data_IF_178060115394
#
_entry.id   IF_178060115394
#
_cell.length_a   1.000
_cell.length_b   1.000
_cell.length_c   1.000
_cell.angle_alpha   90.00
_cell.angle_beta   90.00
_cell.angle_gamma   90.00
#
_symmetry.space_group_name_H-M   'P 1'
#
loop_
_entity.id
_entity.type
_entity.pdbx_description
1 polymer ?
#
# COMPACT_ATOMS: atom_id res chain seq x y z
N UNK A 1 15.73 -1.56 -3.02
CA UNK A 1 14.44 -3.47 -2.67
C UNK A 1 13.66 -2.16 -2.26
N UNK A 2 11.91 -2.64 -2.74
CA UNK A 2 11.38 -1.66 -2.24
C UNK A 2 10.61 -1.96 -0.49
N UNK A 3 9.74 -0.99 -0.51
CA UNK A 3 9.23 -1.51 0.94
C UNK A 3 7.96 -1.32 1.09
N UNK A 4 7.09 -2.37 2.44
CA UNK A 4 5.71 -2.72 2.54
C UNK A 4 5.84 -2.27 3.88
N UNK A 5 4.84 -1.45 4.33
CA UNK A 5 3.87 -0.92 5.61
C UNK A 5 2.47 -0.65 5.73
N UNK A 6 2.23 -1.40 6.87
CA UNK A 6 0.36 -1.59 7.05
C UNK A 6 0.25 -2.17 8.29
N UNK A 7 -1.10 -1.72 8.70
CA UNK A 7 -1.64 -2.40 10.48
C UNK A 7 -2.98 -2.67 9.72
N UNK A 8 -3.01 -3.61 10.76
CA UNK A 8 -4.74 -4.30 11.19
C UNK A 8 -4.88 -4.43 13.20
N UNK A 9 -6.24 -3.36 12.37
CA UNK A 9 -6.81 -3.03 13.99
C UNK A 9 -8.00 -4.22 14.53
N UNK A 10 -7.96 -5.01 13.20
CA UNK A 10 -9.02 -6.37 13.51
C UNK A 10 -10.67 -5.93 13.51
N UNK A 11 -10.94 -4.75 13.58
CA UNK A 11 -12.37 -3.67 13.87
C UNK A 11 -12.86 -3.37 12.56
N UNK A 12 -14.02 -3.23 12.17
CA UNK A 12 -14.21 -1.91 11.55
C UNK A 12 -13.72 -0.42 12.40
N UNK A 13 -13.31 0.87 11.71
CA UNK A 13 -13.32 1.92 11.89
C UNK A 13 -13.71 3.23 11.42
N UNK A 14 -14.66 3.64 11.63
CA UNK A 14 -15.60 4.32 10.97
C UNK A 14 -14.52 5.82 10.02
N UNK A 15 -13.02 6.10 10.86
CA UNK A 15 -12.69 7.37 10.41
C UNK A 15 -11.57 7.07 9.38
N UNK A 16 -11.71 6.64 8.11
CA UNK A 16 -11.42 6.37 6.90
C UNK A 16 -10.06 7.32 6.66
N UNK A 17 -10.28 8.49 6.76
CA UNK A 17 -8.52 9.57 6.69
C UNK A 17 -7.71 9.39 7.49
N UNK A 18 -8.33 9.14 8.68
CA UNK A 18 -7.24 8.91 9.89
C UNK A 18 -6.55 7.42 9.28
N UNK A 19 -7.36 6.15 8.89
CA UNK A 19 -6.66 5.30 7.99
C UNK A 19 -5.76 5.29 7.12
N UNK A 20 -6.12 6.38 6.06
CA UNK A 20 -5.22 6.65 4.84
C UNK A 20 -4.14 7.61 5.10
N UNK A 21 -4.39 8.43 6.50
CA UNK A 21 -3.06 9.12 6.56
C UNK A 21 -2.03 8.68 7.16
N UNK A 22 -2.34 7.54 8.51
CA UNK A 22 -1.79 6.72 9.22
C UNK A 22 -0.89 5.75 8.04
N UNK A 23 -1.69 4.80 6.91
CA UNK A 23 -1.09 3.90 6.25
C UNK A 23 0.07 4.88 5.63
N UNK A 24 -0.31 6.08 5.01
CA UNK A 24 0.81 7.52 4.04
C UNK A 24 1.87 7.46 4.78
N UNK A 25 1.40 8.24 6.38
CA UNK A 25 2.84 7.90 6.92
C UNK A 25 3.58 6.96 7.03
N UNK A 26 3.23 5.70 7.77
CA UNK A 26 3.76 4.55 7.61
C UNK A 26 4.85 4.29 6.28
N UNK A 27 4.10 3.89 5.02
CA UNK A 27 4.57 4.08 4.01
C UNK A 27 5.80 5.04 3.67
N UNK A 28 5.50 6.25 3.74
CA UNK A 28 6.32 7.78 3.79
C UNK A 28 7.71 7.40 4.52
N UNK A 29 7.94 6.49 5.48
CA UNK A 29 8.96 6.54 5.85
C UNK A 29 9.98 5.31 5.89
N UNK A 30 9.80 4.73 4.57
CA UNK A 30 10.55 3.75 3.82
C UNK A 30 10.49 4.38 2.17
N UNK A 31 10.68 5.72 2.09
CA UNK A 31 10.99 6.38 1.03
C UNK A 31 12.26 5.72 0.17
N UNK A 32 13.16 5.89 0.91
CA UNK A 32 14.55 5.62 0.85
C UNK A 32 14.65 4.43 -0.19
N UNK A 33 13.75 2.97 0.55
CA UNK A 33 13.79 1.75 -0.18
C UNK A 33 13.05 1.56 -1.46
N UNK A 34 12.19 2.52 -1.76
CA UNK A 34 11.26 2.79 -3.26
C UNK A 34 11.08 4.06 -3.78
N UNK A 35 11.96 5.28 -4.01
CA UNK A 35 11.29 6.78 -4.44
C UNK A 35 10.78 6.90 -5.57
N UNK A 36 10.27 5.62 -6.67
CA UNK A 36 10.12 6.06 -7.72
C UNK A 36 8.45 6.24 -7.92
N UNK A 37 8.04 5.52 -6.82
CA UNK A 37 6.23 5.40 -6.76
C UNK A 37 6.30 4.88 -5.34
N UNK A 38 5.01 5.35 -5.25
CA UNK A 38 3.80 4.66 -4.04
C UNK A 38 2.80 4.91 -3.85
N UNK A 39 2.01 3.95 -3.46
CA UNK A 39 0.45 3.59 -2.85
C UNK A 39 -0.17 3.39 -1.80
N UNK A 40 -1.20 3.44 -1.65
CA UNK A 40 -1.59 2.98 0.03
C UNK A 40 -2.61 2.57 -0.09
N UNK A 41 -3.82 1.69 0.26
CA UNK A 41 -4.86 1.21 0.32
C UNK A 41 -5.44 0.77 1.72
N UNK A 42 -6.65 1.11 2.08
CA UNK A 42 -7.30 0.85 3.13
C UNK A 42 -8.87 0.31 3.10
N UNK A 43 -9.13 -0.56 4.26
CA UNK A 43 -10.40 -0.82 4.29
C UNK A 43 -10.86 -0.49 5.89
N UNK A 44 -11.94 0.03 5.59
CA UNK A 44 -12.55 0.49 7.02
C UNK A 44 -13.59 -0.15 7.73
N UNK A 45 -14.31 -1.18 6.92
CA UNK A 45 -14.69 -2.18 7.77
C UNK A 45 -14.03 -3.59 8.41
N UNK A 46 -13.07 -3.15 8.17
CA UNK A 46 -12.19 -4.44 9.39
C UNK A 46 -11.01 -3.60 10.36
N UNK A 47 -10.91 -2.24 9.31
CA UNK A 47 -9.90 -1.24 9.80
C UNK A 47 -8.34 -1.79 9.50
N UNK A 48 -8.05 -2.12 8.38
CA UNK A 48 -6.98 -2.31 7.89
C UNK A 48 -6.01 -1.29 6.53
N UNK A 49 -5.17 -0.84 6.93
CA UNK A 49 -4.28 0.21 5.87
C UNK A 49 -3.10 -0.59 5.50
N UNK A 50 -2.61 -0.65 4.52
CA UNK A 50 -1.03 -0.80 3.83
C UNK A 50 -0.94 -0.53 2.94
N UNK A 51 0.16 0.10 2.00
CA UNK A 51 1.11 0.65 0.76
C UNK A 51 2.12 -0.18 0.86
N UNK A 52 2.87 0.62 -0.47
CA UNK A 52 4.57 0.06 -1.04
C UNK A 52 5.05 1.68 -0.80
N UNK A 53 6.21 0.85 -1.09
CA UNK A 53 7.21 1.98 -1.56
C UNK A 53 8.11 1.07 -2.65
N UNK A 54 8.18 1.69 -4.30
CA UNK A 54 8.22 1.25 -5.42
C UNK A 54 9.51 1.37 -5.91
N UNK A 55 10.91 0.22 -6.03
CA UNK A 55 11.72 0.88 -6.64
C UNK A 55 11.95 0.03 -8.13
N UNK A 56 11.68 0.88 -9.09
CA UNK A 56 10.91 0.39 -10.62
C UNK A 56 12.24 0.20 -11.10
N UNK A 57 12.26 -1.31 -11.36
CA UNK A 57 13.53 -1.83 -12.19
C UNK A 57 12.61 -2.69 -13.16
N UNK A 58 11.97 -3.48 -13.08
CA UNK A 58 11.10 -4.15 -14.12
C UNK A 58 9.70 -3.80 -14.09
N UNK A 59 9.18 -3.44 -15.32
CA UNK A 59 7.74 -2.91 -16.18
C UNK A 59 7.68 -1.76 -15.39
N UNK A 60 8.92 -0.59 -15.96
CA UNK A 60 8.65 0.65 -15.11
C UNK A 60 7.11 1.52 -15.67
N UNK A 61 6.41 1.02 -16.19
CA UNK A 61 5.41 1.66 -16.15
C UNK A 61 3.77 1.51 -14.97
N UNK A 62 2.92 2.58 -15.27
CA UNK A 62 2.03 2.67 -14.09
C UNK A 62 1.41 1.50 -14.01
N UNK A 63 1.57 0.38 -14.56
CA UNK A 63 1.07 -1.02 -15.03
C UNK A 63 1.96 -1.82 -13.36
N UNK A 64 3.09 -1.46 -12.98
CA UNK A 64 3.36 -1.62 -12.21
C UNK A 64 3.30 -1.13 -10.65
N UNK A 65 2.38 -0.59 -10.51
CA UNK A 65 1.39 0.55 -9.20
C UNK A 65 1.50 -0.78 -8.23
N UNK A 66 1.64 -0.12 -6.94
CA UNK A 66 1.15 -0.95 -5.89
C UNK A 66 0.64 -0.12 -4.68
N UNK A 67 -0.46 -0.72 -4.26
CA UNK A 67 -1.22 -2.02 -3.85
C UNK A 67 -1.91 -2.30 -5.29
N UNK A 68 -1.84 -3.57 -5.73
CA UNK A 68 -2.36 -4.13 -6.94
C UNK A 68 -4.08 -4.21 -6.34
N UNK A 69 -5.16 -3.82 -7.16
CA UNK A 69 -6.70 -4.29 -7.80
C UNK A 69 -6.73 -5.57 -8.55
N UNK A 70 -7.60 -6.69 -8.01
CA UNK A 70 -7.71 -7.16 -9.20
C UNK A 70 -8.86 -7.10 -10.35
N UNK A 71 -9.57 -7.57 -11.07
CA UNK A 71 -9.89 -6.93 -11.76
C UNK A 71 -11.61 -6.97 -10.88
N UNK A 72 -11.87 -7.65 -10.76
CA UNK A 72 -12.92 -7.58 -9.89
C UNK A 72 -13.29 -7.00 -8.78
N UNK A 73 -12.16 -6.72 -8.20
CA UNK A 73 -11.90 -5.83 -6.38
C UNK A 73 -11.57 -7.00 -5.24
N UNK A 74 -12.38 -8.11 -6.01
CA UNK A 74 -12.14 -8.86 -4.80
C UNK A 74 -10.66 -9.11 -3.78
N UNK A 75 -9.72 -8.64 -4.55
CA UNK A 75 -8.56 -8.66 -4.40
C UNK A 75 -7.60 -7.89 -4.31
N UNK A 76 -7.02 -7.60 -3.16
CA UNK A 76 -5.26 -6.42 -3.16
C UNK A 76 -4.56 -6.94 -2.24
N UNK A 77 -3.10 -6.62 -3.06
CA UNK A 77 -1.93 -7.13 -2.97
C UNK A 77 -0.90 -5.93 -2.93
N UNK A 78 0.03 -6.36 -2.18
CA UNK A 78 1.35 -5.45 -2.35
C UNK A 78 2.27 -6.56 -1.68
N UNK A 79 3.44 -6.62 -3.10
CA UNK A 79 4.75 -7.31 -2.49
C UNK A 79 5.96 -6.73 -2.92
N UNK A 80 7.34 -7.36 -2.33
CA UNK A 80 8.17 -6.90 -2.50
C UNK A 80 9.21 -8.52 -2.78
N UNK A 81 9.51 -8.43 -3.89
CA UNK A 81 10.52 -9.28 -4.30
C UNK A 81 10.62 -9.59 -5.88
N UNK A 82 10.76 -11.02 -6.82
CA UNK A 82 10.93 -11.17 -8.10
C UNK A 82 10.98 -12.61 -7.71
#
# INVERSE_FOLDING_TARGET
MCGIAGFWRGSAYKNTNWLEETASNMVSTLIQRGPDDSGTWVDSEVGLGFGHRRLSIIDVSDAGHQPMISEDGRYVITYNGE
#
